data_IF_957030657865
#
_entry.id   IF_957030657865
#
_cell.length_a   1.000
_cell.length_b   1.000
_cell.length_c   1.000
_cell.angle_alpha   90.00
_cell.angle_beta   90.00
_cell.angle_gamma   90.00
#
_symmetry.space_group_name_H-M   'P 1'
#
loop_
_entity.id
_entity.type
_entity.pdbx_description
1 polymer ?
#
# COMPACT_ATOMS: atom_id res chain seq x y z
N UNK A 1 14.53 8.25 -0.41
CA UNK A 1 13.17 7.46 0.09
C UNK A 1 13.28 6.12 -1.24
N UNK A 2 13.43 4.99 -0.87
CA UNK A 2 13.44 3.85 -1.90
C UNK A 2 12.80 3.61 -2.19
N UNK A 3 11.49 3.81 -3.54
CA UNK A 3 10.22 3.26 -3.07
C UNK A 3 10.38 1.84 -4.11
N UNK A 4 11.61 1.37 -4.31
CA UNK A 4 12.38 0.18 -5.17
C UNK A 4 12.10 -1.52 -3.78
N UNK A 5 12.70 -0.61 -3.00
CA UNK A 5 12.60 -1.61 -1.62
C UNK A 5 11.84 -1.65 -1.17
N UNK A 6 10.59 -0.95 -0.97
CA UNK A 6 9.54 -1.04 -0.45
C UNK A 6 8.21 -1.68 -1.52
N UNK A 7 8.50 -1.57 -2.91
CA UNK A 7 7.67 -2.48 -3.63
C UNK A 7 8.03 -3.49 -3.74
N UNK A 8 9.34 -3.78 -3.52
CA UNK A 8 9.84 -5.30 -3.44
C UNK A 8 9.49 -6.30 -1.96
N UNK A 9 9.66 -5.65 -1.10
CA UNK A 9 8.85 -5.93 -0.12
C UNK A 9 7.33 -6.12 -0.05
N UNK A 10 6.37 -5.32 -0.60
CA UNK A 10 5.16 -5.35 -0.37
C UNK A 10 4.95 -6.47 -1.59
N UNK A 11 5.91 -6.95 -2.86
CA UNK A 11 5.53 -7.95 -3.75
C UNK A 11 5.67 -9.12 -3.12
N UNK A 12 6.74 -9.50 -2.25
CA UNK A 12 7.36 -10.81 -1.56
C UNK A 12 6.02 -10.98 -0.84
N UNK A 13 5.17 -10.11 -0.09
CA UNK A 13 4.48 -10.20 1.37
C UNK A 13 2.44 -10.79 -0.14
N UNK A 14 2.86 -9.51 -0.93
CA UNK A 14 1.34 -9.82 -1.99
C UNK A 14 1.41 -11.46 -2.24
N UNK A 15 2.59 -11.75 -2.95
CA UNK A 15 2.91 -13.15 -3.73
C UNK A 15 2.85 -14.04 -2.41
N UNK A 16 3.16 -14.60 -1.25
CA UNK A 16 3.37 -15.20 -0.26
C UNK A 16 1.79 -15.02 0.09
N UNK A 17 1.12 -14.50 0.45
CA UNK A 17 -0.22 -13.92 0.61
C UNK A 17 -1.33 -14.63 0.11
N UNK A 18 -0.96 -14.05 -1.93
CA UNK A 18 -1.45 -15.07 -3.03
C UNK A 18 -1.06 -16.36 -2.99
N UNK A 19 -0.48 -17.25 -2.60
CA UNK A 19 0.11 -18.50 -2.24
C UNK A 19 -0.82 -18.81 -1.46
N UNK A 20 -0.96 -18.36 -0.12
CA UNK A 20 -1.36 -19.02 0.94
C UNK A 20 -2.79 -19.10 0.45
N UNK A 21 -3.39 -17.94 0.48
CA UNK A 21 -5.37 -18.33 0.03
C UNK A 21 -5.55 -18.36 -1.33
N UNK A 22 -4.39 -18.73 -2.32
CA UNK A 22 -4.84 -19.24 -3.50
C UNK A 22 -5.61 -18.19 -4.63
N UNK A 23 -5.67 -17.25 -3.85
CA UNK A 23 -6.21 -16.24 -4.82
C UNK A 23 -5.27 -14.93 -5.26
N UNK A 24 -5.51 -13.89 -5.94
CA UNK A 24 -4.84 -12.91 -6.25
C UNK A 24 -5.44 -11.79 -5.18
N UNK A 25 -3.78 -11.44 -4.46
CA UNK A 25 -4.26 -10.55 -3.29
C UNK A 25 -4.03 -9.07 -3.77
N UNK A 26 -4.09 -8.53 -4.87
CA UNK A 26 -4.08 -7.32 -5.67
C UNK A 26 -5.40 -6.74 -5.70
N UNK A 27 -5.10 -5.37 -4.94
CA UNK A 27 -6.95 -5.01 -4.50
C UNK A 27 -7.34 -4.93 -3.65
N UNK A 28 -7.10 -5.92 -2.75
CA UNK A 28 -7.42 -6.18 -1.26
C UNK A 28 -6.96 -5.72 -0.38
N UNK A 29 -5.74 -4.60 -0.45
CA UNK A 29 -5.29 -4.21 0.54
C UNK A 29 -5.83 -2.64 0.58
N UNK A 30 -5.93 -2.01 1.75
CA UNK A 30 -6.48 -0.73 2.19
C UNK A 30 -5.30 0.16 1.27
N UNK A 31 -4.13 0.13 0.80
CA UNK A 31 -3.56 1.10 0.56
C UNK A 31 -3.94 1.14 -1.34
N UNK A 32 -4.11 -0.15 -1.65
CA UNK A 32 -4.35 -0.42 -2.82
C UNK A 32 -5.66 0.81 -3.27
N UNK A 33 -6.39 1.24 -2.61
CA UNK A 33 -7.68 2.88 -2.89
C UNK A 33 -6.23 3.75 -3.03
N UNK A 34 -5.27 3.59 -2.99
CA UNK A 34 -4.53 4.82 -3.51
C UNK A 34 -3.76 4.44 -4.47
N UNK A 35 -3.66 3.31 -5.00
CA UNK A 35 -2.91 2.71 -6.17
C UNK A 35 -2.92 3.34 -7.41
N UNK A 36 -1.70 4.23 -7.95
CA UNK A 36 -2.14 4.64 -9.60
C UNK A 36 -0.90 3.73 -10.41
N UNK A 37 -1.81 2.82 -10.93
CA UNK A 37 -1.12 1.92 -12.08
C UNK A 37 -0.10 2.85 -12.75
N UNK A 38 -0.26 3.92 -12.86
CA UNK A 38 0.60 5.13 -14.17
C UNK A 38 1.65 4.96 -13.71
N UNK A 39 1.96 5.09 -12.13
CA UNK A 39 3.42 5.94 -11.66
C UNK A 39 3.98 4.29 -11.17
N UNK A 40 5.59 4.90 -11.37
CA UNK A 40 6.40 3.94 -10.93
C UNK A 40 6.27 3.46 -9.49
N UNK A 41 6.24 1.96 -9.80
CA UNK A 41 6.13 1.33 -7.93
C UNK A 41 4.85 1.90 -7.18
N UNK A 42 4.04 1.57 -7.95
CA UNK A 42 2.44 1.81 -7.56
C UNK A 42 2.33 1.34 -5.95
N UNK A 43 2.34 0.04 -6.06
CA UNK A 43 2.05 0.01 -4.53
C UNK A 43 2.80 0.65 -3.13
N UNK A 44 4.14 0.79 -3.80
CA UNK A 44 5.23 1.15 -2.58
C UNK A 44 4.26 2.44 -2.12
N UNK A 45 4.04 3.70 -3.71
CA UNK A 45 3.30 4.95 -3.72
C UNK A 45 2.28 4.96 -3.09
N UNK A 46 1.81 3.54 -2.94
CA UNK A 46 -0.10 3.59 -2.88
C UNK A 46 0.03 3.67 -0.94
N UNK A 47 0.86 2.43 -0.40
CA UNK A 47 1.06 2.19 0.89
C UNK A 47 1.25 3.84 1.44
N UNK A 48 2.72 4.55 0.95
CA UNK A 48 3.45 5.41 1.43
C UNK A 48 2.09 6.41 1.43
N UNK A 49 1.28 7.07 0.25
CA UNK A 49 0.04 7.83 0.60
C UNK A 49 -0.40 7.27 1.63
N UNK A 50 -1.16 6.12 1.73
CA UNK A 50 -2.29 5.81 2.72
C UNK A 50 -1.82 5.89 4.01
N UNK A 51 -0.33 5.33 4.28
CA UNK A 51 0.19 6.00 5.83
C UNK A 51 0.39 7.96 5.78
N UNK A 52 0.68 8.39 4.99
CA UNK A 52 0.77 9.93 5.01
C UNK A 52 -0.81 10.37 5.31
N UNK A 53 -1.60 9.76 4.47
CA UNK A 53 -3.37 9.76 4.37
C UNK A 53 -3.52 10.01 5.88
N UNK A 54 -3.54 8.76 6.35
CA UNK A 54 -3.75 7.94 7.71
C UNK A 54 -3.11 9.11 8.89
N UNK A 55 -2.04 10.06 8.53
CA UNK A 55 -1.86 10.69 9.52
C UNK A 55 -2.54 11.98 9.74
N UNK A 56 -2.74 12.62 8.42
CA UNK A 56 -4.06 13.90 8.50
C UNK A 56 -5.08 13.35 8.96
N UNK A 57 -5.87 12.23 8.59
CA UNK A 57 -7.02 12.12 9.35
C UNK A 57 -6.91 11.49 11.04
N UNK A 58 -5.71 11.24 10.89
CA UNK A 58 -5.78 11.27 12.72
C UNK A 58 -5.61 12.40 13.38
N UNK A 59 -4.79 13.20 12.75
CA UNK A 59 -4.36 14.46 13.03
C UNK A 59 -5.92 15.47 13.54
N UNK A 60 -6.30 14.84 12.10
CA UNK A 60 -7.82 15.43 12.44
C UNK A 60 -9.13 15.58 13.08
N UNK A 61 -8.83 14.24 13.67
CA UNK A 61 -10.10 13.35 14.90
C UNK A 61 -9.28 13.48 16.31
N UNK A 62 -8.32 14.03 16.31
CA UNK A 62 -7.30 14.45 17.84
C UNK A 62 -8.06 15.53 18.18
N UNK A 63 -8.42 16.73 17.19
CA UNK A 63 -8.64 17.74 17.42
C UNK A 63 -10.54 17.61 18.36
N UNK A 64 -11.10 17.02 18.32
CA UNK A 64 -12.26 16.52 18.66
C UNK A 64 -12.40 16.51 20.09
#
# INVERSE_FOLDING_TARGET
>A
MDFKAEQDRLDKIKWDDSMREGRDKCGTYDFCACCKKEAQYPCARAAHRYRNGYVRIAILRARE
#
